data_IF_228830836551
#
_entry.id   IF_228830836551
#
_cell.length_a   1.000
_cell.length_b   1.000
_cell.length_c   1.000
_cell.angle_alpha   90.00
_cell.angle_beta   90.00
_cell.angle_gamma   90.00
#
_symmetry.space_group_name_H-M   'P 1'
#
loop_
_entity.id
_entity.type
_entity.pdbx_description
1 polymer ?
#
# COMPACT_ATOMS: atom_id res chain seq x y z
N UNK A 1 19.12 12.46 -5.10
CA UNK A 1 19.90 12.10 -4.95
C UNK A 1 19.74 10.86 -6.31
N UNK A 2 20.97 10.50 -6.91
CA UNK A 2 21.31 9.49 -8.03
C UNK A 2 21.74 8.32 -7.18
N UNK A 3 21.11 6.72 -7.42
CA UNK A 3 20.80 5.61 -7.24
C UNK A 3 21.73 4.59 -8.34
N UNK A 4 22.43 4.51 -8.20
CA UNK A 4 23.02 3.19 -9.36
C UNK A 4 22.92 1.79 -9.01
N UNK A 5 21.73 1.17 -9.63
CA UNK A 5 21.75 -0.32 -9.26
C UNK A 5 22.82 -1.14 -9.99
N UNK A 6 23.41 -2.38 -9.83
CA UNK A 6 23.99 -3.25 -10.28
C UNK A 6 23.22 -4.93 -9.96
N UNK A 7 23.10 -5.34 -11.14
CA UNK A 7 22.30 -6.77 -11.33
C UNK A 7 22.79 -7.50 -11.73
N UNK A 8 23.32 -8.46 -11.67
CA UNK A 8 23.43 -9.61 -12.35
C UNK A 8 22.19 -10.58 -12.74
N UNK A 9 22.03 -10.90 -13.86
CA UNK A 9 21.04 -12.22 -13.86
C UNK A 9 21.42 -13.77 -14.51
N UNK A 10 21.31 -14.48 -14.27
CA UNK A 10 21.81 -15.82 -14.67
C UNK A 10 20.76 -16.45 -14.55
N UNK A 11 20.34 -17.24 -16.20
CA UNK A 11 18.77 -18.06 -16.84
C UNK A 11 19.52 -19.03 -17.59
N UNK A 12 19.08 -20.36 -16.77
CA UNK A 12 20.39 -21.15 -17.44
C UNK A 12 21.45 -21.43 -17.68
N UNK A 13 22.46 -21.30 -18.65
CA UNK A 13 23.79 -20.99 -19.09
C UNK A 13 23.92 -19.86 -19.87
N UNK A 14 23.15 -18.33 -19.71
CA UNK A 14 23.40 -17.36 -19.93
C UNK A 14 22.77 -16.33 -18.89
N UNK A 15 24.35 -15.74 -18.91
CA UNK A 15 23.93 -14.50 -18.01
C UNK A 15 24.23 -13.49 -18.45
N UNK A 16 23.78 -12.34 -18.17
CA UNK A 16 24.11 -11.09 -18.35
C UNK A 16 24.61 -9.87 -17.51
N UNK A 17 24.80 -9.21 -17.58
CA UNK A 17 24.95 -7.78 -16.44
C UNK A 17 24.52 -6.78 -16.58
N UNK A 18 23.45 -5.82 -15.98
CA UNK A 18 23.14 -4.80 -16.49
C UNK A 18 23.24 -3.81 -15.14
N UNK A 19 23.49 -2.75 -16.24
CA UNK A 19 23.83 -1.21 -15.38
C UNK A 19 22.52 -0.46 -15.17
N UNK A 20 22.37 0.03 -14.50
CA UNK A 20 20.65 1.26 -14.45
C UNK A 20 21.10 2.30 -12.97
N UNK A 21 21.12 3.26 -14.37
CA UNK A 21 20.68 4.41 -13.02
C UNK A 21 19.41 4.85 -13.19
N UNK A 22 19.40 4.69 -11.59
CA UNK A 22 17.91 4.67 -10.84
C UNK A 22 18.02 6.34 -10.33
N UNK A 23 17.25 7.83 -11.01
CA UNK A 23 17.13 8.95 -10.61
C UNK A 23 16.50 8.92 -9.16
N UNK A 24 16.56 9.99 -8.36
CA UNK A 24 15.15 9.96 -7.61
C UNK A 24 15.62 11.77 -7.40
N UNK A 25 14.50 12.26 -7.62
CA UNK A 25 14.59 13.70 -7.36
C UNK A 25 13.30 14.04 -6.16
N UNK A 26 13.81 15.02 -4.78
CA UNK A 26 13.28 15.41 -4.02
C UNK A 26 13.32 17.11 -3.58
N UNK A 27 12.18 17.49 -3.90
CA UNK A 27 12.51 19.39 -4.07
C UNK A 27 11.29 19.71 -2.37
N UNK A 28 11.62 20.33 -1.54
CA UNK A 28 10.89 21.26 -0.95
C UNK A 28 10.91 22.11 -0.75
N UNK A 29 9.71 23.10 -0.45
CA UNK A 29 9.51 23.95 -0.35
C UNK A 29 8.76 24.58 0.49
N UNK A 30 9.04 25.75 1.58
CA UNK A 30 8.30 26.59 2.22
C UNK A 30 7.70 27.62 2.15
N UNK A 31 6.38 27.34 1.50
CA UNK A 31 5.53 28.53 0.43
C UNK A 31 4.78 29.45 1.48
N UNK A 32 4.63 29.28 2.95
CA UNK A 32 4.36 29.89 4.17
C UNK A 32 4.64 29.42 5.13
N UNK A 33 4.26 30.25 6.66
CA UNK A 33 4.42 29.69 8.05
C UNK A 33 3.79 28.12 7.83
N UNK A 34 2.74 28.63 7.50
CA UNK A 34 1.58 27.44 7.76
C UNK A 34 1.47 26.49 6.12
N UNK A 35 2.15 26.83 5.15
CA UNK A 35 2.71 25.65 3.72
C UNK A 35 3.44 25.21 3.59
N UNK A 36 3.82 23.99 3.36
CA UNK A 36 5.08 23.19 3.07
C UNK A 36 4.69 22.21 1.80
N UNK A 37 5.01 22.37 1.12
CA UNK A 37 4.61 21.55 -0.77
C UNK A 37 6.23 21.00 -0.76
N UNK A 38 5.86 19.57 -1.14
CA UNK A 38 6.63 18.49 -1.63
C UNK A 38 6.62 17.88 -2.60
N UNK A 39 8.10 17.72 -3.65
CA UNK A 39 7.81 16.98 -4.58
C UNK A 39 8.71 15.64 -4.50
N UNK A 40 7.97 14.54 -5.30
CA UNK A 40 8.99 13.51 -5.22
C UNK A 40 9.00 12.29 -6.28
N UNK A 41 9.90 12.70 -7.48
CA UNK A 41 9.65 11.75 -9.00
C UNK A 41 11.09 10.63 -8.50
N UNK A 42 10.87 9.66 -8.82
CA UNK A 42 11.72 8.25 -8.99
C UNK A 42 11.30 7.58 -9.92
N UNK A 43 12.42 7.02 -10.48
CA UNK A 43 12.68 6.04 -11.96
C UNK A 43 13.11 4.66 -10.95
N UNK A 44 12.57 3.40 -11.03
CA UNK A 44 12.58 2.91 -10.44
C UNK A 44 11.96 1.28 -11.72
N UNK A 45 13.36 0.22 -11.70
CA UNK A 45 13.06 -1.11 -12.30
C UNK A 45 13.04 -1.98 -11.64
N UNK A 46 11.82 -2.76 -12.27
CA UNK A 46 11.05 -4.07 -11.74
C UNK A 46 11.75 -5.34 -12.21
N UNK A 47 12.23 -6.70 -11.73
CA UNK A 47 12.53 -7.49 -12.43
C UNK A 47 11.20 -8.59 -11.83
N UNK A 48 11.54 -9.91 -13.31
CA UNK A 48 10.34 -10.67 -12.91
C UNK A 48 10.48 -11.59 -11.75
N UNK A 49 9.39 -11.98 -10.62
CA UNK A 49 9.91 -13.22 -9.78
C UNK A 49 10.13 -14.37 -10.43
N UNK A 50 11.09 -15.05 -9.36
CA UNK A 50 11.06 -16.85 -10.09
C UNK A 50 9.64 -17.58 -9.91
N UNK A 51 8.60 -17.09 -9.48
CA UNK A 51 7.11 -17.75 -9.65
C UNK A 51 6.67 -17.60 -10.50
N UNK A 52 7.22 -16.66 -11.68
CA UNK A 52 5.87 -15.34 -12.51
C UNK A 52 7.10 -16.41 -13.66
N UNK A 53 8.49 -16.94 -13.58
CA UNK A 53 9.38 -16.87 -14.69
C UNK A 53 9.33 -18.78 -14.76
N UNK A 54 8.88 -19.88 -13.76
CA UNK A 54 8.76 -20.61 -13.70
C UNK A 54 8.01 -21.50 -14.80
N UNK A 55 8.24 -22.72 -15.17
CA UNK A 55 8.07 -23.38 -16.67
C UNK A 55 7.03 -24.37 -15.98
N UNK A 56 6.82 -24.63 -14.86
CA UNK A 56 6.04 -25.83 -13.82
C UNK A 56 4.30 -25.48 -14.30
N UNK A 57 3.63 -26.14 -15.26
CA UNK A 57 1.95 -26.47 -14.72
C UNK A 57 1.79 -26.72 -13.96
N UNK A 58 0.90 -25.65 -13.15
CA UNK A 58 -0.08 -26.33 -12.09
C UNK A 58 -1.67 -26.17 -12.43
N UNK A 59 -2.17 -27.30 -12.44
CA UNK A 59 -3.24 -27.35 -12.28
C UNK A 59 -4.44 -26.40 -11.43
N UNK A 60 -4.98 -25.26 -11.76
CA UNK A 60 -6.15 -24.53 -10.93
C UNK A 60 -7.18 -25.51 -10.76
N UNK A 61 -8.36 -25.74 -11.70
CA UNK A 61 -8.81 -26.71 -11.87
C UNK A 61 -9.52 -27.47 -13.22
N UNK A 62 -10.39 -28.12 -13.62
CA UNK A 62 -10.45 -29.09 -14.75
C UNK A 62 -10.10 -28.50 -16.40
N UNK A 63 -10.49 -26.98 -16.07
CA UNK A 63 -9.95 -26.07 -17.73
C UNK A 63 -9.05 -25.15 -17.73
N UNK A 64 -8.51 -25.18 -16.06
CA UNK A 64 -7.62 -24.03 -16.12
C UNK A 64 -6.05 -24.34 -15.54
N UNK A 65 -5.36 -23.88 -15.83
CA UNK A 65 -3.39 -24.31 -16.07
C UNK A 65 -2.94 -23.14 -15.52
N UNK A 66 -2.44 -22.49 -14.33
CA UNK A 66 -1.23 -21.70 -14.22
C UNK A 66 -0.04 -21.95 -14.78
N UNK A 67 0.85 -21.21 -16.09
CA UNK A 67 2.05 -21.50 -16.28
C UNK A 67 3.08 -20.28 -16.14
N UNK A 68 4.18 -20.20 -15.43
CA UNK A 68 4.84 -19.35 -15.67
C UNK A 68 5.23 -18.71 -16.96
N UNK A 69 6.22 -17.84 -17.34
CA UNK A 69 6.91 -17.56 -18.24
C UNK A 69 8.06 -17.13 -18.32
N UNK A 70 9.06 -17.99 -18.73
CA UNK A 70 10.48 -17.92 -19.11
C UNK A 70 11.42 -16.65 -19.48
N UNK A 71 10.36 -15.62 -20.56
CA UNK A 71 10.52 -14.58 -21.55
C UNK A 71 10.19 -13.44 -20.96
N UNK A 72 9.94 -13.44 -19.55
CA UNK A 72 9.77 -12.54 -18.66
C UNK A 72 11.01 -11.16 -18.52
N UNK A 73 10.75 -10.00 -19.00
CA UNK A 73 12.25 -8.65 -19.21
C UNK A 73 11.64 -7.88 -18.12
N UNK A 74 12.59 -7.54 -17.38
CA UNK A 74 12.73 -6.50 -16.54
C UNK A 74 11.55 -5.08 -17.21
N UNK A 75 11.28 -4.61 -16.36
CA UNK A 75 10.15 -3.29 -16.52
C UNK A 75 10.67 -1.72 -15.84
N UNK A 76 10.29 -0.36 -15.93
CA UNK A 76 10.65 0.59 -15.85
C UNK A 76 9.33 1.34 -14.96
N UNK A 77 9.13 1.70 -13.90
CA UNK A 77 8.45 2.40 -12.91
C UNK A 77 8.12 3.60 -13.15
N UNK A 78 7.86 4.46 -13.24
CA UNK A 78 7.82 5.92 -13.29
C UNK A 78 6.96 6.83 -11.79
N UNK A 79 7.70 7.07 -11.05
CA UNK A 79 6.58 7.43 -9.77
C UNK A 79 6.90 9.15 -9.51
N UNK A 80 5.95 10.30 -9.84
CA UNK A 80 6.05 10.95 -9.28
C UNK A 80 4.75 11.29 -8.23
N UNK A 81 4.76 12.04 -7.00
CA UNK A 81 3.86 12.64 -5.92
C UNK A 81 3.87 13.94 -5.61
N UNK A 82 3.48 14.71 -5.78
CA UNK A 82 3.21 15.87 -5.08
C UNK A 82 1.89 16.25 -4.31
N UNK A 83 3.09 17.10 -2.74
CA UNK A 83 2.27 16.58 -1.49
C UNK A 83 2.19 18.66 -0.76
N UNK A 84 1.19 18.80 -0.65
CA UNK A 84 0.71 19.97 0.15
C UNK A 84 0.58 20.00 1.40
N UNK A 85 1.38 20.18 2.33
CA UNK A 85 0.87 20.33 3.64
C UNK A 85 0.52 21.90 4.00
N UNK A 86 -0.55 21.86 4.58
CA UNK A 86 -1.08 23.22 5.14
C UNK A 86 -1.53 23.17 7.15
N UNK A 87 -1.32 23.56 7.56
CA UNK A 87 -1.96 24.10 9.25
C UNK A 87 -2.19 25.55 9.77
N UNK A 88 -3.06 25.40 10.28
CA UNK A 88 -3.64 26.66 11.00
C UNK A 88 -4.33 26.36 12.78
N UNK A 89 -4.08 26.89 13.46
CA UNK A 89 -4.44 26.48 14.24
C UNK A 89 -5.17 25.29 14.87
N UNK A 90 -5.91 24.71 15.31
CA UNK A 90 -6.70 23.56 15.12
C UNK A 90 -6.52 22.86 14.09
N UNK A 91 -7.05 23.15 12.90
CA UNK A 91 -7.18 22.74 11.45
C UNK A 91 -5.78 22.34 10.64
N UNK A 92 -5.73 21.31 9.99
CA UNK A 92 -4.57 20.38 9.51
C UNK A 92 -5.04 19.86 8.22
N UNK A 93 -4.40 20.02 7.08
CA UNK A 93 -4.62 19.02 6.20
C UNK A 93 -3.69 18.93 5.34
N UNK A 94 -3.53 17.69 4.33
CA UNK A 94 -2.92 17.42 3.30
C UNK A 94 -3.12 17.35 1.96
N UNK A 95 -2.84 17.82 0.66
CA UNK A 95 -3.51 17.27 -0.58
C UNK A 95 -1.87 16.51 -1.26
N UNK A 96 -2.61 15.77 -2.06
CA UNK A 96 -1.61 14.55 -2.32
C UNK A 96 -2.04 14.00 -3.81
N UNK A 97 -1.28 14.24 -4.47
CA UNK A 97 -1.18 13.79 -5.78
C UNK A 97 -0.20 13.12 -6.30
N UNK A 98 -0.40 11.84 -6.27
CA UNK A 98 0.39 10.63 -6.92
C UNK A 98 -0.09 10.15 -8.22
N UNK A 99 0.81 9.80 -9.17
CA UNK A 99 1.01 9.91 -10.44
C UNK A 99 2.30 8.53 -10.83
N UNK A 100 1.69 7.19 -11.21
CA UNK A 100 2.61 6.30 -11.66
C UNK A 100 2.16 5.90 -12.97
N UNK A 101 3.19 5.78 -13.83
CA UNK A 101 3.31 4.75 -14.90
C UNK A 101 4.43 3.90 -14.98
N UNK A 102 3.95 2.58 -15.56
CA UNK A 102 4.93 1.40 -15.83
C UNK A 102 4.86 0.82 -17.41
N UNK A 103 5.97 0.98 -17.62
CA UNK A 103 6.58 0.96 -19.22
C UNK A 103 6.55 -0.51 -19.53
N UNK A 104 5.82 -1.24 -19.97
CA UNK A 104 6.07 -2.71 -20.20
C UNK A 104 5.69 -3.72 -18.99
N UNK A 105 4.83 -2.99 -18.15
CA UNK A 105 4.87 -4.28 -16.72
C UNK A 105 4.67 -5.60 -16.82
N UNK A 106 5.05 -6.46 -16.18
CA UNK A 106 4.57 -8.30 -16.06
C UNK A 106 2.93 -7.64 -15.55
N UNK A 107 2.17 -8.29 -16.17
CA UNK A 107 0.24 -8.58 -16.13
C UNK A 107 0.34 -9.98 -15.93
N UNK A 108 -0.67 -10.27 -15.28
CA UNK A 108 -1.35 -11.87 -15.54
C UNK A 108 -2.32 -11.64 -17.14
N UNK A 109 -2.44 -12.57 -17.48
CA UNK A 109 -2.99 -12.47 -18.89
C UNK A 109 -3.62 -13.94 -19.11
N UNK A 110 -5.20 -14.43 -19.23
CA UNK A 110 -5.54 -15.25 -19.47
C UNK A 110 -5.64 -15.95 -21.54
N UNK A 111 -4.66 -16.91 -21.48
CA UNK A 111 -4.89 -17.73 -23.04
C UNK A 111 -5.81 -18.84 -22.98
N UNK A 112 -6.16 -18.77 -24.39
CA UNK A 112 -6.58 -20.09 -24.59
C UNK A 112 -5.60 -20.80 -25.42
N UNK A 113 -5.11 -21.98 -24.82
CA UNK A 113 -4.12 -23.02 -25.68
C UNK A 113 -4.91 -23.72 -26.62
N UNK A 114 -3.94 -24.11 -27.43
CA UNK A 114 -4.60 -25.76 -28.60
C UNK A 114 -5.28 -26.65 -28.51
N UNK A 115 -5.23 -27.32 -26.88
CA UNK A 115 -6.00 -27.71 -26.26
C UNK A 115 -7.57 -27.44 -25.89
N UNK A 116 -7.74 -26.23 -25.92
CA UNK A 116 -8.75 -25.67 -25.59
C UNK A 116 -8.74 -25.06 -23.81
N UNK A 117 -7.60 -25.63 -23.65
CA UNK A 117 -7.81 -25.19 -21.53
C UNK A 117 -6.93 -23.69 -21.90
N UNK A 118 -7.52 -22.87 -20.17
CA UNK A 118 -7.52 -21.71 -20.38
C UNK A 118 -6.17 -21.76 -19.54
N UNK A 119 -5.21 -20.93 -20.13
CA UNK A 119 -3.54 -20.74 -19.35
C UNK A 119 -3.61 -19.48 -18.64
N UNK A 120 -3.11 -19.19 -17.73
CA UNK A 120 -3.57 -17.91 -16.97
C UNK A 120 -1.67 -17.64 -16.90
N UNK A 121 -0.93 -16.89 -17.49
CA UNK A 121 0.19 -16.62 -17.43
C UNK A 121 0.76 -15.41 -17.10
N UNK A 122 2.04 -15.08 -16.70
CA UNK A 122 2.80 -13.66 -17.00
C UNK A 122 3.23 -13.25 -18.34
N UNK A 123 2.76 -12.06 -19.10
CA UNK A 123 3.05 -11.34 -19.91
C UNK A 123 3.56 -9.68 -19.81
N UNK A 124 4.82 -9.23 -20.16
CA UNK A 124 5.37 -7.84 -20.36
C UNK A 124 4.07 -7.00 -21.51
N UNK A 125 2.78 -6.61 -20.85
CA UNK A 125 1.98 -5.81 -21.64
C UNK A 125 2.39 -4.40 -22.11
N UNK A 126 1.36 -3.56 -22.21
CA UNK A 126 2.01 -2.61 -22.86
C UNK A 126 2.14 -1.31 -21.81
N UNK A 127 1.65 -0.99 -20.87
CA UNK A 127 1.21 0.00 -20.03
C UNK A 127 0.61 -0.02 -18.99
N UNK A 128 0.80 0.77 -17.93
CA UNK A 128 0.15 0.78 -16.51
C UNK A 128 -0.01 2.14 -16.17
N UNK A 129 -1.04 2.28 -16.08
CA UNK A 129 -1.12 3.65 -15.34
C UNK A 129 -1.75 4.29 -14.12
N UNK A 130 -1.57 4.50 -12.88
CA UNK A 130 -2.25 5.15 -11.61
C UNK A 130 -2.27 6.53 -11.76
N UNK A 131 -3.56 7.23 -11.46
CA UNK A 131 -4.00 8.82 -11.12
C UNK A 131 -4.37 9.09 -9.77
N UNK A 132 -3.96 9.22 -8.45
CA UNK A 132 -4.56 9.35 -7.21
C UNK A 132 -4.16 10.37 -6.67
N UNK A 133 -5.61 11.41 -6.60
CA UNK A 133 -5.47 12.50 -6.15
C UNK A 133 -6.05 12.29 -4.57
N UNK A 134 -5.66 12.65 -3.55
CA UNK A 134 -6.23 12.81 -2.19
C UNK A 134 -6.26 13.77 -1.33
N UNK A 135 -6.76 13.90 -0.69
CA UNK A 135 -6.93 14.85 0.23
C UNK A 135 -7.41 14.08 1.61
N UNK A 136 -6.66 15.10 2.73
CA UNK A 136 -6.83 14.75 4.34
C UNK A 136 -6.75 16.28 4.78
N UNK A 137 -8.08 15.74 5.69
CA UNK A 137 -8.31 17.05 6.35
C UNK A 137 -8.66 16.80 8.18
N UNK A 138 -7.96 17.58 8.72
CA UNK A 138 -7.75 17.28 10.30
C UNK A 138 -8.37 18.39 11.20
N UNK A 139 -8.86 18.19 11.88
CA UNK A 139 -9.65 19.10 12.97
C UNK A 139 -9.43 18.72 14.73
N UNK A 140 -8.89 18.77 15.35
CA UNK A 140 -8.83 19.05 16.54
C UNK A 140 -7.09 18.89 17.13
N UNK A 141 -7.18 19.17 18.49
CA UNK A 141 -7.89 18.94 19.31
C UNK A 141 -8.94 19.75 20.00
N UNK A 142 -10.56 19.66 19.52
CA UNK A 142 -11.01 20.47 20.13
C UNK A 142 -11.39 20.45 21.81
N UNK A 143 -10.97 21.61 22.57
CA UNK A 143 -10.74 21.70 23.94
C UNK A 143 -10.26 20.56 24.39
N UNK A 144 -8.99 19.68 23.83
CA UNK A 144 -7.95 18.75 24.61
C UNK A 144 -8.78 17.74 24.18
N UNK A 145 -9.91 17.36 23.61
CA UNK A 145 -11.03 16.38 24.21
C UNK A 145 -11.14 15.39 22.51
N UNK A 146 -11.55 16.30 21.78
CA UNK A 146 -12.49 15.35 20.30
C UNK A 146 -11.48 15.53 19.08
N UNK A 147 -11.06 14.94 18.31
CA UNK A 147 -10.56 15.15 16.84
C UNK A 147 -11.17 14.44 15.75
N UNK A 148 -11.52 15.17 14.67
CA UNK A 148 -12.18 14.73 13.46
C UNK A 148 -10.83 13.93 12.59
N UNK A 149 -10.80 13.23 11.60
CA UNK A 149 -9.82 13.34 10.54
C UNK A 149 -10.95 12.66 9.43
N UNK A 150 -10.37 13.23 8.20
CA UNK A 150 -11.41 12.90 7.40
C UNK A 150 -10.63 13.01 5.65
N UNK A 151 -10.35 11.89 5.37
CA UNK A 151 -10.02 11.37 4.16
C UNK A 151 -10.80 10.84 2.95
N UNK A 152 -9.97 11.49 1.76
CA UNK A 152 -10.86 11.62 0.33
C UNK A 152 -10.10 10.98 -0.74
N UNK A 153 -10.34 10.61 -2.14
CA UNK A 153 -9.57 10.07 -2.83
C UNK A 153 -10.09 9.60 -3.97
N UNK A 154 -9.69 9.44 -5.03
CA UNK A 154 -9.77 8.76 -6.23
C UNK A 154 -8.46 7.71 -6.92
N UNK A 155 -9.28 7.27 -7.42
CA UNK A 155 -7.85 5.87 -8.04
C UNK A 155 -8.33 5.78 -9.14
N UNK A 156 -8.20 6.17 -10.16
CA UNK A 156 -7.91 6.45 -11.68
C UNK A 156 -6.93 5.10 -12.46
N UNK A 157 -7.39 4.33 -13.24
CA UNK A 157 -6.30 3.20 -13.84
C UNK A 157 -6.31 3.16 -14.98
N UNK A 158 -4.93 2.72 -15.75
CA UNK A 158 -5.18 2.55 -17.09
C UNK A 158 -4.60 1.71 -17.50
N UNK A 159 -5.22 0.59 -17.73
CA UNK A 159 -4.43 -0.26 -18.14
C UNK A 159 -4.13 -1.77 -19.60
N UNK A 160 -3.67 -1.57 -20.06
CA UNK A 160 -2.81 -1.70 -21.69
C UNK A 160 -2.24 -2.66 -21.97
N UNK A 161 -3.00 -4.03 -22.30
CA UNK A 161 -2.24 -4.93 -22.46
C UNK A 161 -1.84 -5.15 -24.15
N UNK A 162 -1.46 -6.13 -24.66
CA UNK A 162 -1.39 -6.66 -26.37
C UNK A 162 -2.66 -6.65 -26.68
N UNK A 163 -3.91 -7.25 -26.22
CA UNK A 163 -5.01 -7.56 -26.31
C UNK A 163 -5.94 -6.99 -25.72
N UNK A 164 -6.02 -6.41 -24.78
CA UNK A 164 -6.78 -5.69 -23.90
C UNK A 164 -6.68 -3.70 -23.84
N UNK A 165 -7.91 -3.06 -23.24
CA UNK A 165 -7.57 -2.02 -22.82
C UNK A 165 -8.43 -1.67 -21.79
N UNK A 166 -8.21 -1.78 -20.29
CA UNK A 166 -9.57 -1.55 -19.56
C UNK A 166 -9.10 0.07 -18.73
N UNK A 167 -10.11 1.17 -18.45
CA UNK A 167 -10.23 1.62 -17.23
C UNK A 167 -11.08 1.34 -16.28
N UNK A 168 -10.29 1.94 -14.83
CA UNK A 168 -10.88 1.93 -13.88
C UNK A 168 -11.24 2.81 -12.32
N UNK A 169 -12.16 3.53 -12.08
CA UNK A 169 -12.16 4.68 -11.75
C UNK A 169 -12.72 3.99 -10.01
N UNK A 170 -12.17 4.66 -9.06
CA UNK A 170 -12.43 4.32 -7.88
C UNK A 170 -12.11 5.19 -6.55
N UNK A 171 -13.80 6.07 -6.19
CA UNK A 171 -13.73 6.83 -5.10
C UNK A 171 -14.17 6.38 -3.98
N UNK A 172 -12.63 6.55 -3.02
CA UNK A 172 -12.51 6.19 -1.68
C UNK A 172 -12.52 7.53 -0.76
N UNK A 173 -13.40 6.61 1.03
CA UNK A 173 -13.11 7.97 1.98
C UNK A 173 -12.74 7.04 3.21
N UNK A 174 -12.49 8.10 4.38
CA UNK A 174 -12.17 7.34 5.71
C UNK A 174 -12.57 8.45 6.89
N UNK A 175 -13.51 8.36 7.45
CA UNK A 175 -13.69 9.20 8.49
C UNK A 175 -13.73 8.67 9.84
N UNK A 176 -12.72 9.02 10.91
CA UNK A 176 -12.11 8.99 12.21
C UNK A 176 -12.99 10.22 12.93
N UNK A 177 -13.39 10.03 13.86
CA UNK A 177 -13.81 10.69 15.35
C UNK A 177 -13.02 10.02 16.29
N UNK A 178 -12.28 10.95 16.97
CA UNK A 178 -11.55 10.43 18.59
C UNK A 178 -11.86 11.23 19.39
N UNK A 179 -11.89 10.70 20.71
CA UNK A 179 -12.47 11.38 21.85
C UNK A 179 -11.51 11.05 22.92
N UNK A 180 -11.25 11.38 23.74
CA UNK A 180 -10.39 11.52 25.36
C UNK A 180 -10.83 12.38 26.13
N UNK A 181 -11.03 11.85 27.12
CA UNK A 181 -11.97 12.85 28.15
C UNK A 181 -11.44 12.27 29.50
N UNK A 182 -10.16 12.74 29.79
CA UNK A 182 -10.01 12.13 31.80
C UNK A 182 -9.37 10.64 31.06
N UNK A 183 -9.79 9.38 31.87
CA UNK A 183 -9.67 8.28 31.73
C UNK A 183 -10.46 7.35 30.79
N UNK A 184 -10.95 7.95 29.95
CA UNK A 184 -11.73 7.53 29.27
C UNK A 184 -11.40 8.21 27.81
N UNK A 185 -10.93 6.85 26.70
CA UNK A 185 -11.11 7.55 25.43
C UNK A 185 -11.86 6.44 24.08
N UNK A 186 -12.46 6.98 23.02
CA UNK A 186 -13.48 6.24 22.18
C UNK A 186 -12.78 7.02 20.75
N UNK A 187 -12.97 6.00 20.05
CA UNK A 187 -13.04 6.20 18.38
C UNK A 187 -14.09 5.33 17.58
N UNK A 188 -14.67 6.29 16.45
CA UNK A 188 -15.34 5.49 15.78
C UNK A 188 -14.76 6.09 14.11
N UNK A 189 -14.07 5.15 13.70
CA UNK A 189 -13.56 4.90 12.35
C UNK A 189 -14.76 4.23 11.53
N UNK A 190 -14.90 4.86 10.15
CA UNK A 190 -15.47 4.33 8.71
C UNK A 190 -14.51 4.28 7.44
N UNK A 191 -15.03 3.37 6.55
CA UNK A 191 -14.12 3.16 5.67
C UNK A 191 -14.71 2.89 4.60
N UNK A 192 -14.59 2.89 3.44
CA UNK A 192 -15.25 2.14 2.78
C UNK A 192 -14.07 1.43 1.31
N UNK A 193 -14.57 0.69 0.12
CA UNK A 193 -13.35 0.29 -0.17
C UNK A 193 -12.54 1.05 -1.10
N UNK A 194 -11.26 0.70 -1.04
CA UNK A 194 -9.97 1.06 -1.91
C UNK A 194 -9.81 0.25 -2.59
N UNK A 195 -9.88 0.19 -4.00
CA UNK A 195 -10.04 -0.98 -4.91
C UNK A 195 -8.81 -0.89 -5.63
N UNK A 196 -7.86 -1.81 -6.00
CA UNK A 196 -6.63 -1.90 -6.57
C UNK A 196 -7.10 -2.40 -7.97
N UNK A 197 -6.34 -2.01 -9.04
CA UNK A 197 -7.00 -2.84 -10.41
C UNK A 197 -5.33 -2.60 -11.17
N UNK A 198 -4.98 -3.95 -11.38
CA UNK A 198 -3.90 -4.19 -12.58
C UNK A 198 -4.13 -5.41 -13.24
N UNK A 199 -3.40 -4.77 -14.34
CA UNK A 199 -4.39 -5.51 -15.82
C UNK A 199 -5.38 -6.04 -15.78
N UNK A 200 -6.01 -7.12 -15.81
CA UNK A 200 -7.48 -7.44 -15.92
C UNK A 200 -7.86 -7.93 -14.69
N UNK A 201 -7.50 -7.58 -13.59
CA UNK A 201 -7.39 -7.93 -12.25
C UNK A 201 -7.96 -6.25 -11.32
N UNK A 202 -9.39 -6.43 -10.93
CA UNK A 202 -9.65 -6.18 -10.05
C UNK A 202 -9.71 -6.69 -8.57
N UNK A 203 -9.60 -6.40 -7.97
CA UNK A 203 -9.28 -6.52 -6.11
C UNK A 203 -10.05 -5.41 -5.79
N UNK A 204 -11.00 -5.91 -5.20
CA UNK A 204 -11.72 -5.28 -4.39
C UNK A 204 -11.11 -4.94 -2.71
N UNK A 205 -10.91 -3.87 -2.42
CA UNK A 205 -10.84 -3.55 -0.98
C UNK A 205 -11.72 -3.38 0.36
N UNK A 206 -10.94 -3.18 1.15
CA UNK A 206 -11.83 -3.98 2.72
C UNK A 206 -12.59 -2.32 3.14
N UNK A 207 -13.79 -2.69 3.34
CA UNK A 207 -14.39 -1.57 3.93
C UNK A 207 -15.13 -1.86 5.51
N UNK A 208 -14.58 -0.99 6.21
CA UNK A 208 -14.54 -1.37 7.76
C UNK A 208 -15.31 -0.21 8.38
N UNK A 209 -15.90 -0.48 9.73
CA UNK A 209 -16.76 0.61 10.16
C UNK A 209 -15.91 -0.01 11.93
N UNK A 210 -15.36 0.74 12.80
CA UNK A 210 -14.94 0.31 13.92
C UNK A 210 -15.54 1.63 14.58
N UNK A 211 -16.07 0.42 16.14
CA UNK A 211 -16.55 1.57 16.96
C UNK A 211 -15.29 1.15 18.20
N UNK A 212 -15.05 1.75 19.34
CA UNK A 212 -13.66 1.44 20.45
C UNK A 212 -13.74 2.21 21.56
N UNK A 213 -14.29 2.05 22.37
CA UNK A 213 -13.98 2.65 23.78
C UNK A 213 -12.86 1.83 24.65
N UNK A 214 -11.97 2.69 25.12
CA UNK A 214 -11.30 2.27 26.41
C UNK A 214 -11.47 2.89 27.67
N UNK A 215 -10.82 2.79 29.45
CA UNK A 215 -10.79 2.94 30.15
C UNK A 215 -9.41 2.65 31.37
N UNK A 216 -8.37 3.63 31.32
CA UNK A 216 -7.31 3.43 32.06
C UNK A 216 -7.75 4.07 33.33
N UNK A 217 -7.45 2.60 34.41
CA UNK A 217 -7.34 3.00 35.69
C UNK A 217 -6.07 2.09 36.09
N UNK A 218 -4.92 3.60 36.74
CA UNK A 218 -3.65 2.91 37.10
C UNK A 218 -2.99 2.61 35.93
N UNK A 219 -2.71 1.48 36.09
CA UNK A 219 -1.50 0.70 35.45
C UNK A 219 -2.50 -0.32 34.36
N UNK A 220 -3.92 -0.55 34.42
CA UNK A 220 -5.10 -1.37 34.05
C UNK A 220 -5.58 -0.76 32.87
N UNK A 221 -5.99 -0.99 32.02
CA UNK A 221 -6.12 -0.90 30.36
C UNK A 221 -7.13 -1.51 30.57
N UNK A 222 -8.71 -1.27 30.28
CA UNK A 222 -9.69 -1.90 29.54
C UNK A 222 -9.84 -1.78 28.46
N UNK A 223 -10.35 -2.26 27.45
CA UNK A 223 -10.85 -1.58 26.37
C UNK A 223 -11.91 -2.84 25.43
N UNK A 224 -13.00 -2.22 24.66
CA UNK A 224 -13.67 -2.73 23.70
C UNK A 224 -13.81 -2.24 22.40
N UNK A 225 -13.74 -3.50 21.44
CA UNK A 225 -13.90 -2.48 20.28
C UNK A 225 -15.41 -3.42 19.59
N UNK A 226 -15.98 -2.99 18.63
CA UNK A 226 -16.62 -3.65 17.81
C UNK A 226 -16.56 -3.43 16.40
N UNK A 227 -16.04 -4.09 15.83
CA UNK A 227 -15.93 -4.14 14.26
C UNK A 227 -16.97 -4.58 13.16
N UNK A 228 -17.33 -3.55 12.50
CA UNK A 228 -18.38 -3.88 11.24
C UNK A 228 -19.95 -4.13 12.47
N UNK A 229 -19.85 -3.07 12.85
CA UNK A 229 -21.34 -3.07 13.70
C UNK A 229 -22.65 -3.00 12.95
N UNK A 230 -22.65 -2.22 11.77
CA UNK A 230 -23.46 -2.11 10.61
C UNK A 230 -23.25 -3.00 9.43
N UNK A 231 -22.72 -4.00 9.52
CA UNK A 231 -22.53 -4.76 8.37
C UNK A 231 -22.82 -6.29 8.73
N UNK A 232 -23.90 -7.00 8.05
CA UNK A 232 -24.82 -7.88 7.91
C UNK A 232 -24.05 -9.15 7.33
N UNK A 233 -23.69 -9.06 6.19
CA UNK A 233 -22.70 -10.19 5.59
C UNK A 233 -21.32 -9.17 5.04
N UNK A 234 -20.04 -9.01 5.85
CA UNK A 234 -18.70 -8.64 5.33
C UNK A 234 -18.67 -9.95 4.06
N UNK A 235 -17.83 -9.50 3.14
CA UNK A 235 -17.42 -10.16 1.91
C UNK A 235 -15.94 -9.47 1.22
N UNK A 236 -15.06 -10.00 0.98
CA UNK A 236 -14.21 -9.64 -0.01
C UNK A 236 -14.21 -9.85 -1.21
N UNK A 237 -13.54 -9.84 -2.38
CA UNK A 237 -13.23 -10.53 -3.40
C UNK A 237 -12.84 -9.69 -4.64
N UNK A 238 -12.51 -10.33 -5.72
CA UNK A 238 -12.07 -9.97 -7.21
C UNK A 238 -12.97 -10.05 -8.19
N UNK A 239 -11.86 -9.26 -8.97
CA UNK A 239 -13.62 -9.47 -10.24
C UNK A 239 -12.17 -9.47 -11.91
N UNK A 240 -12.03 -10.55 -13.10
CA UNK A 240 -11.56 -10.91 -13.72
C UNK A 240 -11.86 -10.23 -14.77
N UNK A 241 -11.31 -9.08 -15.85
CA UNK A 241 -11.77 -8.55 -17.07
C UNK A 241 -11.20 -9.07 -18.01
N UNK A 242 -10.88 -10.53 -17.86
CA UNK A 242 -10.47 -11.44 -19.31
C UNK A 242 -11.35 -11.95 -20.38
N UNK A 243 -11.38 -11.09 -21.69
CA UNK A 243 -12.24 -11.39 -22.20
C UNK A 243 -12.31 -12.62 -22.53
N UNK A 244 -11.72 -14.06 -22.19
CA UNK A 244 -11.59 -15.16 -22.49
C UNK A 244 -12.14 -16.17 -21.24
N UNK A 245 -11.79 -15.31 -20.37
CA UNK A 245 -12.22 -16.26 -18.96
C UNK A 245 -12.15 -15.00 -17.95
N UNK A 246 -13.63 -14.41 -18.26
CA UNK A 246 -13.87 -13.61 -17.01
C UNK A 246 -14.80 -14.36 -15.84
N UNK A 247 -14.24 -13.87 -14.76
CA UNK A 247 -14.34 -14.14 -13.31
C UNK A 247 -14.96 -13.17 -12.57
N UNK A 248 -15.88 -13.35 -11.32
CA UNK A 248 -15.94 -12.44 -10.05
C UNK A 248 -16.22 -13.68 -9.02
N UNK A 249 -15.51 -13.38 -8.14
CA UNK A 249 -15.22 -13.93 -6.61
C UNK A 249 -15.64 -13.45 -5.38
N UNK A 250 -16.28 -13.86 -4.61
CA UNK A 250 -16.42 -13.50 -3.52
C UNK A 250 -16.49 -14.39 -2.41
N UNK A 251 -16.02 -13.67 -1.14
CA UNK A 251 -15.90 -15.12 0.15
C UNK A 251 -16.27 -13.84 1.15
N UNK A 252 -17.02 -14.49 1.81
CA UNK A 252 -17.95 -14.06 2.97
C UNK A 252 -17.27 -14.80 4.13
N UNK A 253 -17.33 -13.24 4.96
CA UNK A 253 -16.30 -13.75 6.18
C UNK A 253 -17.37 -13.50 7.36
N UNK A 254 -18.16 -14.48 8.24
CA UNK A 254 -19.33 -14.34 9.24
C UNK A 254 -18.77 -13.37 10.64
N UNK A 255 -17.37 -14.12 10.48
CA UNK A 255 -16.82 -13.73 11.81
C UNK A 255 -16.04 -12.43 12.03
N UNK A 256 -16.09 -11.32 10.30
CA UNK A 256 -15.43 -10.34 10.44
C UNK A 256 -16.99 -9.06 10.66
N UNK A 257 -18.33 -9.98 10.92
CA UNK A 257 -19.77 -9.08 10.89
C UNK A 257 -19.89 -9.20 12.47
N UNK A 258 -19.79 -7.51 13.17
CA UNK A 258 -20.65 -7.28 14.33
C UNK A 258 -19.67 -8.13 15.32
N UNK A 259 -18.34 -7.98 15.03
CA UNK A 259 -17.21 -9.07 15.82
C UNK A 259 -16.92 -8.37 17.03
N UNK A 260 -17.17 -8.29 18.43
CA UNK A 260 -17.06 -8.03 19.34
C UNK A 260 -15.83 -8.31 20.15
N UNK A 261 -14.39 -7.77 20.61
CA UNK A 261 -13.46 -7.50 21.02
C UNK A 261 -13.33 -6.86 22.10
N UNK A 262 -13.05 -7.67 23.36
CA UNK A 262 -13.06 -7.21 24.53
C UNK A 262 -11.27 -7.21 24.77
N UNK A 263 -10.43 -6.15 25.50
CA UNK A 263 -8.80 -6.49 25.89
C UNK A 263 -9.00 -6.05 27.11
N UNK A 264 -7.92 -6.71 27.81
CA UNK A 264 -7.77 -6.03 28.95
C UNK A 264 -6.27 -6.27 29.18
N UNK A 265 -5.50 -5.06 29.67
CA UNK A 265 -4.11 -4.60 29.48
C UNK A 265 -3.88 -4.59 30.99
N UNK A 266 -2.55 -5.48 32.04
CA UNK A 266 -2.03 -4.70 32.60
C UNK A 266 -1.12 -4.58 32.97
N UNK A 267 -0.67 -3.44 32.84
CA UNK A 267 1.29 -3.06 33.60
C UNK A 267 1.90 -3.15 34.55
N UNK A 268 2.73 -4.57 34.79
CA UNK A 268 3.08 -4.78 35.72
C UNK A 268 4.73 -4.33 35.55
N UNK A 269 5.22 -3.67 36.30
CA UNK A 269 6.47 -3.10 36.24
C UNK A 269 7.25 -3.32 37.55
N UNK A 270 7.98 -4.42 37.72
CA UNK A 270 9.43 -4.91 39.17
C UNK A 270 10.35 -3.87 38.98
N UNK A 271 11.14 -4.10 40.14
CA UNK A 271 12.18 -2.89 39.78
C UNK A 271 12.88 -1.62 40.22
N UNK A 272 13.77 -1.31 40.70
CA UNK A 272 13.91 0.01 40.89
C UNK A 272 14.35 0.80 39.55
N UNK A 273 13.51 2.08 38.79
CA UNK A 273 13.59 2.81 38.14
C UNK A 273 14.40 3.23 38.25
N UNK A 274 15.56 3.19 37.11
CA UNK A 274 16.58 3.36 36.43
C UNK A 274 16.19 4.39 35.32
N UNK A 275 16.80 5.54 35.69
CA UNK A 275 16.80 6.67 34.48
C UNK A 275 17.49 5.87 33.93
N UNK A 276 17.42 5.44 32.62
CA UNK A 276 18.07 5.50 31.60
C UNK A 276 18.58 6.44 30.73
N UNK A 277 19.59 7.22 31.45
CA UNK A 277 20.13 8.00 30.18
C UNK A 277 19.77 7.54 29.20
N UNK A 278 19.20 8.19 28.06
CA UNK A 278 19.68 8.23 26.52
C UNK A 278 20.78 8.32 26.21
N UNK A 279 21.63 7.31 26.10
CA UNK A 279 22.87 7.52 25.16
C UNK A 279 22.74 8.17 23.53
N UNK A 280 22.13 9.40 23.58
CA UNK A 280 22.26 9.76 22.15
C UNK A 280 23.94 9.24 21.82
N UNK A 281 23.84 8.39 21.14
CA UNK A 281 25.42 7.79 20.16
C UNK A 281 25.10 8.53 19.42
N UNK A 282 25.70 9.99 19.33
CA UNK A 282 26.17 10.48 18.12
C UNK A 282 27.17 9.79 17.18
N UNK A 283 26.60 8.41 16.20
CA UNK A 283 27.46 8.33 15.73
C UNK A 283 27.79 8.83 14.42
N UNK A 284 28.75 10.08 14.38
CA UNK A 284 29.87 10.81 13.60
C UNK A 284 30.87 10.02 12.99
N UNK A 285 30.25 8.49 13.18
CA UNK A 285 31.09 7.56 12.16
C UNK A 285 31.25 8.36 10.57
N UNK A 286 31.44 9.15 10.39
CA UNK A 286 31.45 9.98 8.75
C UNK A 286 32.82 9.27 8.38
N UNK A 287 33.18 8.05 8.59
CA UNK A 287 34.44 7.45 7.76
C UNK A 287 33.95 6.14 7.55
N UNK A 288 33.37 6.28 6.28
CA UNK A 288 32.81 4.65 5.71
C UNK A 288 34.16 3.49 5.98
N UNK A 289 34.43 3.02 6.94
CA UNK A 289 35.61 1.99 7.00
C UNK A 289 36.82 1.52 6.16
N UNK A 290 37.73 3.27 6.16
CA UNK A 290 38.60 2.90 5.81
C UNK A 290 39.91 2.64 6.77
N UNK A 291 40.52 1.64 7.32
CA UNK A 291 41.59 1.81 8.17
C UNK A 291 42.52 2.73 7.75
N UNK A 292 42.86 3.38 8.49
CA UNK A 292 44.25 4.16 8.22
C UNK A 292 45.17 3.31 8.37
N UNK A 293 46.19 2.70 7.30
CA UNK A 293 47.29 2.41 7.34
C UNK A 293 47.89 3.48 8.32
N UNK A 294 48.67 2.78 9.61
CA UNK A 294 49.77 3.64 10.90
C UNK A 294 51.07 3.71 9.85
N UNK A 295 51.52 4.51 9.86
CA UNK A 295 53.15 4.61 10.15
C UNK A 295 53.44 4.62 10.86
#
# INVERSE_FOLDING_TARGET
>A
SLQGSYARFKQKEEGYNRYSLLPRLRLGYQFSDNVFIRYRGQISRKSPGLSDMGNVRQLIDSLQVRSGNPELKIFTVYKNELEADFRKGLFSGNVHLSYQYQHRPIMEETIRDKNNSFVRTNANQLSWQKLNPELELKLGPLKDILTFSFSTGINYYDSRGLDYHHTYTNWYYRAEVMASYKRWSGFFQMENHRNNFYGETLSYGESFHTLGLSYRYKRLNIGMMILNPFVDNYRMGGEMFSKVAPSKNWWYVKESCRLFVAKVSWNISFGRKYETMQKRVNNEDSNAGTLKSGK
#
